data_IF_792499366204
#
_entry.id   IF_792499366204
#
_cell.length_a   1.000
_cell.length_b   1.000
_cell.length_c   1.000
_cell.angle_alpha   90.00
_cell.angle_beta   90.00
_cell.angle_gamma   90.00
#
_symmetry.space_group_name_H-M   'P 1'
#
loop_
_entity.id
_entity.type
_entity.pdbx_description
1 polymer ?
#
# COMPACT_ATOMS: atom_id res chain seq x y z
N UNK A 1 -10.81 -12.12 1.26
CA UNK A 1 -11.28 -10.31 2.19
C UNK A 1 -10.34 -9.84 3.02
N UNK A 2 -10.29 -8.53 2.98
CA UNK A 2 -9.10 -8.20 4.81
C UNK A 2 -10.51 -7.90 5.44
N UNK A 3 -10.01 -8.46 6.40
CA UNK A 3 -10.67 -7.76 7.87
C UNK A 3 -10.28 -6.93 8.45
N UNK A 4 -11.26 -5.35 8.82
CA UNK A 4 -10.88 -4.91 9.22
C UNK A 4 -11.72 -4.32 10.29
N UNK A 5 -12.08 -5.07 11.07
CA UNK A 5 -12.72 -5.62 12.37
C UNK A 5 -12.23 -5.79 13.51
N UNK A 6 -11.44 -6.89 13.41
CA UNK A 6 -10.49 -7.59 14.18
C UNK A 6 -8.95 -6.98 13.77
N UNK A 7 -8.65 -6.17 12.91
CA UNK A 7 -7.78 -5.78 12.44
C UNK A 7 -6.44 -4.05 13.24
N UNK A 8 -5.71 -3.52 13.00
CA UNK A 8 -5.05 -2.87 13.77
C UNK A 8 -6.22 -1.88 13.62
N UNK A 9 -5.99 -0.34 14.44
CA UNK A 9 -7.08 0.61 14.84
C UNK A 9 -6.73 1.43 13.81
N UNK A 10 -7.17 1.45 12.65
CA UNK A 10 -7.75 2.29 11.48
C UNK A 10 -8.69 3.44 11.18
N UNK A 11 -8.35 4.50 11.10
CA UNK A 11 -9.00 5.69 10.94
C UNK A 11 -9.45 5.92 9.64
N UNK A 12 -8.68 5.39 8.63
CA UNK A 12 -8.96 5.70 6.86
C UNK A 12 -8.22 4.71 6.13
N UNK A 13 -8.46 4.76 5.22
CA UNK A 13 -7.95 4.16 4.30
C UNK A 13 -7.70 4.26 2.90
N UNK A 14 -6.02 4.60 2.96
CA UNK A 14 -5.67 5.68 1.17
C UNK A 14 -5.73 4.65 0.13
N UNK A 15 -5.99 4.51 -1.02
CA UNK A 15 -6.30 3.50 -2.52
C UNK A 15 -5.14 4.58 -3.62
N UNK A 16 -4.52 3.50 -3.65
CA UNK A 16 -3.38 4.40 -4.73
C UNK A 16 -2.73 3.48 -5.84
N UNK A 17 -2.17 3.89 -6.99
CA UNK A 17 -1.72 3.52 -8.09
C UNK A 17 -0.42 3.89 -8.08
N UNK A 18 0.55 5.32 -7.58
CA UNK A 18 1.21 5.82 -7.19
C UNK A 18 2.10 5.70 -6.12
N UNK A 19 3.50 5.21 -6.08
CA UNK A 19 3.79 5.36 -4.01
C UNK A 19 4.03 6.82 -3.40
N UNK A 20 3.76 7.45 -4.13
CA UNK A 20 3.91 8.92 -3.58
C UNK A 20 2.42 9.58 -3.62
N UNK A 21 2.17 10.65 -2.51
CA UNK A 21 1.39 11.68 -1.86
C UNK A 21 1.74 12.71 -1.88
N UNK A 22 1.53 13.71 -2.32
CA UNK A 22 1.74 15.17 -1.54
C UNK A 22 3.21 15.47 -1.48
N UNK A 23 3.85 15.76 -2.60
CA UNK A 23 5.35 16.11 -2.57
C UNK A 23 6.81 15.07 -2.97
N UNK A 24 5.63 14.29 -3.20
CA UNK A 24 6.71 13.22 -3.40
C UNK A 24 6.88 11.99 -2.34
N UNK A 25 6.09 12.60 -1.19
CA UNK A 25 6.25 11.30 0.31
C UNK A 25 5.92 10.09 0.33
N UNK A 26 6.29 9.01 0.18
CA UNK A 26 5.62 7.37 0.32
C UNK A 26 4.83 7.60 1.57
N UNK A 27 4.00 6.97 1.90
CA UNK A 27 2.62 6.53 2.60
C UNK A 27 3.14 5.92 4.23
N UNK A 28 3.78 4.52 3.44
CA UNK A 28 4.22 3.49 4.14
C UNK A 28 5.96 3.08 4.24
N UNK A 29 6.38 3.93 3.45
CA UNK A 29 7.90 4.28 3.33
C UNK A 29 8.92 3.55 1.97
N UNK A 30 9.85 3.41 2.32
CA UNK A 30 10.87 2.80 0.87
C UNK A 30 10.37 0.97 0.66
N UNK A 31 10.23 0.71 -0.22
CA UNK A 31 10.72 -0.69 0.01
C UNK A 31 12.26 -1.08 0.72
N UNK A 32 12.65 -2.08 1.18
CA UNK A 32 14.07 -2.38 0.99
C UNK A 32 14.60 -2.85 -0.75
N UNK A 33 14.01 -3.66 -1.26
CA UNK A 33 14.38 -4.20 -2.60
C UNK A 33 14.13 -2.87 -3.73
N UNK A 34 13.42 -1.48 -3.33
CA UNK A 34 14.06 -0.27 -4.31
C UNK A 34 15.53 0.50 -4.01
N UNK A 35 15.82 0.11 -2.78
CA UNK A 35 17.41 0.72 -2.53
C UNK A 35 18.26 0.05 -3.66
N UNK A 36 17.80 -1.22 -3.72
CA UNK A 36 18.88 -2.38 -4.49
C UNK A 36 18.53 -1.99 -6.01
N UNK A 37 17.49 -1.82 -6.41
CA UNK A 37 16.51 -1.67 -7.94
C UNK A 37 17.17 -0.46 -8.42
N UNK A 38 17.28 0.64 -7.73
CA UNK A 38 17.85 2.11 -8.21
C UNK A 38 19.18 1.87 -9.19
N UNK A 39 20.05 0.59 -9.05
CA UNK A 39 20.69 0.30 -9.59
C UNK A 39 20.89 -0.69 -10.69
N UNK A 40 19.62 -1.58 -11.14
CA UNK A 40 19.86 -2.94 -11.65
C UNK A 40 18.40 -2.59 -12.32
N UNK A 41 17.86 -1.55 -13.15
CA UNK A 41 17.03 -1.78 -13.90
C UNK A 41 17.05 -1.77 -15.33
N UNK A 42 17.94 -2.72 -15.39
CA UNK A 42 17.72 -3.57 -17.15
C UNK A 42 17.51 -5.07 -17.19
N UNK A 43 16.21 -5.32 -17.03
CA UNK A 43 15.66 -6.90 -17.94
C UNK A 43 14.63 -7.37 -17.12
N UNK A 44 13.49 -7.76 -17.76
CA UNK A 44 12.60 -8.60 -17.99
C UNK A 44 11.36 -8.40 -16.73
N UNK A 45 10.61 -9.34 -16.62
CA UNK A 45 9.38 -9.46 -17.70
C UNK A 45 8.06 -10.00 -17.13
N UNK A 46 6.37 -9.57 -17.46
CA UNK A 46 5.63 -9.91 -16.66
C UNK A 46 5.78 -11.40 -16.46
N UNK A 47 4.95 -11.80 -15.53
CA UNK A 47 4.47 -13.10 -14.63
C UNK A 47 2.93 -12.69 -14.82
N UNK A 48 2.07 -12.42 -15.47
CA UNK A 48 0.62 -12.78 -15.01
C UNK A 48 0.14 -13.63 -13.76
N UNK A 49 0.04 -12.37 -12.58
CA UNK A 49 -0.38 -12.98 -11.38
C UNK A 49 -1.60 -12.78 -11.20
N UNK A 50 -1.98 -14.26 -11.21
CA UNK A 50 -3.51 -15.06 -10.94
C UNK A 50 -3.96 -13.96 -9.83
N UNK A 51 -5.34 -13.18 -9.66
CA UNK A 51 -6.13 -13.18 -8.97
C UNK A 51 -6.33 -13.37 -7.46
N UNK A 52 -5.15 -13.48 -6.99
CA UNK A 52 -5.24 -14.10 -5.56
C UNK A 52 -6.59 -13.02 -4.78
N UNK A 53 -7.30 -13.98 -4.11
CA UNK A 53 -8.48 -13.19 -3.35
C UNK A 53 -8.05 -13.37 -1.95
N UNK A 54 -6.79 -14.08 -1.54
CA UNK A 54 -6.25 -13.98 0.02
C UNK A 54 -5.56 -12.95 0.44
N UNK A 55 -6.09 -12.30 1.46
CA UNK A 55 -5.10 -11.07 2.09
C UNK A 55 -3.67 -11.81 2.45
N UNK A 56 -2.83 -10.65 1.72
CA UNK A 56 -1.53 -11.07 2.09
C UNK A 56 -1.17 -10.51 3.38
N UNK A 57 0.07 -11.33 3.67
CA UNK A 57 0.60 -11.77 5.13
C UNK A 57 1.75 -10.16 5.00
N UNK A 58 2.22 -9.89 6.00
CA UNK A 58 2.95 -8.01 6.50
C UNK A 58 4.38 -8.69 5.48
N UNK A 59 4.34 -10.00 5.57
CA UNK A 59 6.02 -10.14 5.11
C UNK A 59 6.13 -10.46 3.42
N UNK A 60 5.18 -10.84 3.23
CA UNK A 60 4.74 -10.62 1.48
C UNK A 60 4.91 -8.70 1.07
N UNK A 61 3.73 -8.10 1.83
CA UNK A 61 3.74 -6.79 1.43
C UNK A 61 5.15 -5.71 1.61
N UNK A 62 5.66 -6.05 3.03
CA UNK A 62 7.19 -6.20 3.12
C UNK A 62 7.79 -5.83 2.18
N UNK A 63 8.03 -7.05 0.83
CA UNK A 63 8.35 -7.34 -1.08
C UNK A 63 8.11 -6.84 -1.94
N UNK A 64 6.70 -7.14 -1.83
CA UNK A 64 6.32 -6.63 -2.73
C UNK A 64 6.75 -5.71 -3.45
N UNK A 65 6.69 -5.57 -4.67
CA UNK A 65 7.08 -4.64 -5.35
C UNK A 65 5.60 -3.48 -6.03
N UNK A 66 5.59 -2.26 -5.84
CA UNK A 66 5.00 -1.33 -6.70
C UNK A 66 5.36 -0.95 -7.52
N UNK A 67 4.13 -1.26 -8.71
CA UNK A 67 4.90 -0.71 -10.19
C UNK A 67 3.44 -0.13 -11.06
N UNK A 68 3.32 1.00 -11.10
CA UNK A 68 1.86 1.78 -11.95
C UNK A 68 1.30 0.71 -13.26
N UNK A 69 2.81 0.11 -13.46
CA UNK A 69 2.17 -0.72 -14.89
C UNK A 69 1.45 -2.25 -14.58
N UNK A 70 1.83 -2.53 -13.19
CA UNK A 70 1.14 -3.80 -13.24
C UNK A 70 -0.06 -4.02 -13.01
N UNK A 71 -1.08 -3.67 -12.99
CA UNK A 71 -2.54 -3.00 -13.05
C UNK A 71 -2.86 -3.79 -11.28
N UNK A 72 -2.30 -3.33 -10.54
CA UNK A 72 -2.60 -3.39 -9.02
C UNK A 72 -2.49 -1.91 -8.62
N UNK A 73 -3.34 -2.32 -7.21
CA UNK A 73 -3.19 -0.97 -6.59
C UNK A 73 -3.07 -1.49 -4.64
N UNK A 74 -1.90 -0.16 -4.22
CA UNK A 74 -2.22 -0.04 -3.12
C UNK A 74 -3.58 0.19 -2.76
N UNK A 75 -3.42 -0.37 -1.10
CA UNK A 75 -4.70 -0.30 -0.15
C UNK A 75 -3.81 -0.31 1.27
N UNK A 76 -3.98 0.77 1.90
CA UNK A 76 -2.93 1.53 2.83
C UNK A 76 -3.99 1.81 4.21
N UNK A 77 -3.69 1.93 5.15
CA UNK A 77 -4.46 2.00 6.19
C UNK A 77 -3.59 3.51 7.08
N UNK A 78 -4.43 4.30 7.93
CA UNK A 78 -4.24 5.61 8.52
C UNK A 78 -4.42 5.05 9.59
N UNK A 79 -4.01 5.43 10.41
CA UNK A 79 -4.46 4.77 11.90
C UNK A 79 -5.01 6.36 12.44
N UNK A 80 -4.29 7.67 12.11
CA UNK A 80 -5.08 8.87 12.26
C UNK A 80 -4.36 10.00 11.99
N UNK A 81 -5.03 11.08 11.72
CA UNK A 81 -4.81 12.45 11.40
C UNK A 81 -3.36 13.09 11.36
N UNK A 82 -2.87 13.06 12.98
CA UNK A 82 -1.70 13.25 13.11
C UNK A 82 -0.49 12.55 12.27
N UNK A 83 -0.85 11.15 12.01
CA UNK A 83 0.39 10.24 11.19
C UNK A 83 0.16 10.80 9.32
N UNK A 84 -0.63 10.96 9.18
CA UNK A 84 -1.40 11.60 8.02
C UNK A 84 -0.66 12.88 7.25
N UNK A 85 -0.92 14.10 8.22
CA UNK A 85 -0.06 14.86 8.74
C UNK A 85 1.56 15.11 8.37
N UNK A 86 2.20 14.17 9.32
CA UNK A 86 3.66 13.76 9.23
C UNK A 86 3.83 13.42 8.25
N UNK A 87 3.23 12.68 7.60
CA UNK A 87 3.33 11.99 6.07
C UNK A 87 3.45 13.00 5.36
N UNK A 88 2.06 14.04 4.84
CA UNK A 88 2.49 15.52 4.38
C UNK A 88 3.27 15.94 4.22
N UNK A 89 4.07 16.25 5.75
CA UNK A 89 5.39 17.29 5.83
C UNK A 89 6.49 16.12 5.63
N UNK A 90 6.52 15.22 5.00
CA UNK A 90 7.52 14.20 5.23
C UNK A 90 8.58 14.11 6.33
N UNK A 91 7.92 14.02 7.06
CA UNK A 91 8.73 14.08 8.45
C UNK A 91 8.81 12.22 8.38
N UNK A 92 7.29 11.67 8.63
CA UNK A 92 7.64 10.10 8.78
C UNK A 92 7.02 9.16 7.67
N UNK A 93 6.78 8.22 7.30
CA UNK A 93 6.09 6.88 6.68
C UNK A 93 5.22 6.18 7.98
N UNK A 94 3.72 6.27 7.91
CA UNK A 94 3.05 5.63 8.95
C UNK A 94 1.82 5.39 8.90
N UNK A 95 1.67 4.89 7.44
CA UNK A 95 0.67 4.17 6.33
C UNK A 95 0.94 2.88 6.80
N UNK A 96 -0.07 2.01 6.90
CA UNK A 96 0.13 0.53 7.06
C UNK A 96 -0.64 0.34 5.93
N UNK A 97 0.59 -0.42 5.16
CA UNK A 97 0.35 -1.83 3.85
C UNK A 97 -0.33 -2.51 3.94
N UNK A 98 -2.02 -2.80 3.60
CA UNK A 98 -3.00 -3.68 3.99
C UNK A 98 -2.94 -4.47 2.55
N UNK A 99 -2.47 -4.32 1.56
CA UNK A 99 -2.82 -4.99 0.53
C UNK A 99 -2.15 -4.51 -0.75
N UNK A 100 -1.74 -5.28 -1.74
CA UNK A 100 -1.96 -4.81 -3.10
C UNK A 100 -2.84 -5.99 -4.33
N UNK A 101 -3.53 -4.97 -4.85
CA UNK A 101 -4.41 -5.82 -5.48
C UNK A 101 -5.14 -5.39 -6.60
N UNK A 102 -6.01 -5.77 -7.88
CA UNK A 102 -6.30 -5.47 -8.83
C UNK A 102 -7.67 -5.31 -8.94
N UNK A 103 -8.21 -5.10 -7.90
CA UNK A 103 -9.76 -5.03 -7.42
C UNK A 103 -9.95 -4.68 -6.24
N UNK A 104 -10.82 -3.85 -5.44
CA UNK A 104 -11.44 -3.08 -4.37
C UNK A 104 -12.59 -2.99 -4.71
N UNK A 105 -13.53 -3.79 -3.39
CA UNK A 105 -14.91 -3.53 -2.94
C UNK A 105 -14.49 -2.83 -1.29
N UNK A 106 -15.16 -1.87 -1.25
CA UNK A 106 -15.68 -1.12 -0.52
C UNK A 106 -16.83 -1.54 0.25
N UNK A 107 -17.14 -2.00 1.68
CA UNK A 107 -18.77 -2.85 2.40
C UNK A 107 -18.54 -1.56 3.45
N UNK A 108 -19.10 -0.77 3.72
CA UNK A 108 -19.02 0.04 5.30
C UNK A 108 -20.53 -0.66 5.71
N UNK A 109 -20.72 0.13 6.69
CA UNK A 109 -22.35 -0.21 7.67
C UNK A 109 -22.49 1.27 7.97
N UNK A 110 -23.84 2.12 7.69
CA UNK A 110 -24.28 2.70 8.55
C UNK A 110 -24.01 3.11 9.69
N UNK A 111 -23.16 4.08 10.81
CA UNK A 111 -23.53 4.00 12.30
C UNK A 111 -24.83 4.78 12.46
N UNK A 112 -25.80 4.01 13.31
CA UNK A 112 -26.85 4.74 13.16
C UNK A 112 -27.11 4.98 14.51
#
# INVERSE_FOLDING_TARGET
>A
SLDLANGPSLEGIAILNIPSIYGGTNLWGDNPSQKKRRKAQKTKKDKDREFSNSSMSSAELAIAVQNVGDSMIEVVGLENIFHVGQVYAGLRASGKRLAQCSQVVIRTRKRV
#
